data_IF_094340519588
#
_entry.id   IF_094340519588
#
_cell.length_a   1.000
_cell.length_b   1.000
_cell.length_c   1.000
_cell.angle_alpha   90.00
_cell.angle_beta   90.00
_cell.angle_gamma   90.00
#
_symmetry.space_group_name_H-M   'P 1'
#
loop_
_entity.id
_entity.type
_entity.pdbx_description
1 polymer ?
#
# COMPACT_ATOMS: atom_id res chain seq x y z
N UNK A 1 -25.32 14.41 9.68
CA UNK A 1 -24.06 13.53 9.37
C UNK A 1 -24.54 11.85 9.74
N UNK A 2 -24.76 11.37 8.40
CA UNK A 2 -24.89 10.07 8.41
C UNK A 2 -23.70 9.22 9.24
N UNK A 3 -24.02 8.87 10.22
CA UNK A 3 -23.38 7.49 11.03
C UNK A 3 -22.28 6.61 10.56
N UNK A 4 -23.28 5.83 8.94
CA UNK A 4 -22.91 5.03 8.70
C UNK A 4 -21.80 5.32 8.05
N UNK A 5 -21.06 6.48 7.23
CA UNK A 5 -19.91 6.79 6.41
C UNK A 5 -19.65 8.71 7.18
N UNK A 6 -17.99 8.66 7.51
CA UNK A 6 -17.40 9.50 7.90
C UNK A 6 -15.88 9.40 7.70
N UNK A 7 -16.03 11.44 7.12
CA UNK A 7 -14.75 12.12 6.27
C UNK A 7 -14.00 11.21 7.87
N UNK A 8 -12.41 10.96 7.62
CA UNK A 8 -11.49 11.20 8.26
C UNK A 8 -10.54 11.71 8.19
N UNK A 9 -9.38 12.04 9.19
CA UNK A 9 -8.55 12.89 9.16
C UNK A 9 -7.05 12.17 9.77
N UNK A 10 -6.27 12.34 8.52
CA UNK A 10 -4.92 12.21 7.79
C UNK A 10 -3.52 12.76 9.34
N UNK A 11 -3.14 11.66 9.16
CA UNK A 11 -1.37 12.18 9.97
C UNK A 11 -0.32 11.95 8.69
N UNK A 12 0.50 12.46 8.51
CA UNK A 12 2.00 12.57 7.59
C UNK A 12 2.69 12.18 8.12
N UNK A 13 3.80 10.97 7.55
CA UNK A 13 5.35 10.78 8.10
C UNK A 13 6.07 11.59 7.32
N UNK A 14 7.52 11.92 7.94
CA UNK A 14 8.33 12.59 7.21
C UNK A 14 9.71 12.15 7.08
N UNK A 15 9.69 10.67 7.06
CA UNK A 15 10.92 9.90 6.86
C UNK A 15 11.79 10.60 5.36
N UNK A 16 13.49 10.23 5.82
CA UNK A 16 14.18 10.75 5.10
C UNK A 16 14.26 10.10 3.67
N UNK A 17 13.56 8.91 3.09
CA UNK A 17 13.16 8.38 2.44
C UNK A 17 12.34 8.96 1.09
N UNK A 18 11.35 9.88 1.81
CA UNK A 18 10.19 10.67 1.41
C UNK A 18 10.35 11.72 0.39
N UNK A 19 9.74 11.86 -0.56
CA UNK A 19 9.89 12.64 -1.55
C UNK A 19 9.41 14.70 -0.97
N UNK A 20 10.04 15.20 -1.40
CA UNK A 20 10.35 16.45 -0.73
C UNK A 20 9.06 17.32 -1.56
N UNK A 21 8.31 18.27 -0.43
CA UNK A 21 7.03 18.86 -0.45
C UNK A 21 6.16 18.19 -1.50
N UNK A 22 5.83 19.49 -2.18
CA UNK A 22 4.73 18.99 -3.28
C UNK A 22 5.04 18.06 -3.82
N UNK A 23 6.58 17.37 -4.23
CA UNK A 23 6.31 16.81 -5.12
C UNK A 23 5.71 15.19 -4.93
N UNK A 24 6.14 15.26 -3.52
CA UNK A 24 5.07 14.02 -2.82
C UNK A 24 3.83 13.75 -3.25
N UNK A 25 3.11 12.63 -3.79
CA UNK A 25 1.64 12.31 -3.94
C UNK A 25 1.47 12.16 -2.12
N UNK A 26 1.85 12.05 -1.47
CA UNK A 26 1.32 12.06 -0.08
C UNK A 26 1.10 13.25 0.82
N UNK A 27 2.06 14.07 0.48
CA UNK A 27 2.19 15.21 1.09
C UNK A 27 0.69 16.07 0.17
N UNK A 28 0.67 16.47 -1.10
CA UNK A 28 -0.46 16.85 -1.75
C UNK A 28 -1.74 16.32 -1.07
N UNK A 29 -2.03 15.11 -0.60
CA UNK A 29 -3.12 14.32 -0.56
C UNK A 29 -3.52 14.85 0.82
N UNK A 30 -2.34 14.66 1.66
CA UNK A 30 -2.78 15.58 3.09
C UNK A 30 -2.95 16.61 3.21
N UNK A 31 -2.48 17.54 2.16
CA UNK A 31 -2.81 19.01 2.42
C UNK A 31 -4.42 19.06 1.84
N UNK A 32 -4.88 18.63 1.40
CA UNK A 32 -6.41 18.47 0.99
C UNK A 32 -7.14 17.83 2.03
N UNK A 33 -6.62 17.13 2.47
CA UNK A 33 -7.64 16.19 3.44
C UNK A 33 -8.31 17.56 4.61
N UNK A 34 -9.39 17.14 5.00
CA UNK A 34 -10.22 18.32 6.09
C UNK A 34 -9.27 18.41 7.47
N UNK A 35 -8.95 19.82 7.25
CA UNK A 35 -8.70 20.57 8.72
C UNK A 35 -6.77 20.39 8.81
N UNK A 36 -5.94 19.85 7.66
CA UNK A 36 -4.63 20.11 7.77
C UNK A 36 -4.57 21.27 7.29
N UNK A 37 -2.92 21.47 7.50
CA UNK A 37 -2.24 23.26 7.28
C UNK A 37 -1.78 22.59 5.89
N UNK A 38 -0.84 23.82 5.88
CA UNK A 38 -0.09 24.06 4.21
C UNK A 38 1.10 23.62 4.29
N UNK A 39 1.31 23.26 2.99
CA UNK A 39 2.48 22.27 3.06
C UNK A 39 3.78 22.92 3.03
N UNK A 40 4.57 22.71 3.75
CA UNK A 40 6.57 22.75 4.35
C UNK A 40 6.67 21.99 2.88
N UNK A 41 7.53 22.93 1.86
CA UNK A 41 8.03 22.87 0.66
C UNK A 41 9.75 22.23 0.95
N UNK A 42 9.58 22.74 2.16
CA UNK A 42 11.33 22.17 2.51
C UNK A 42 10.99 21.34 3.20
N UNK A 43 10.28 20.55 3.52
CA UNK A 43 10.49 18.60 4.63
C UNK A 43 10.25 17.50 3.21
N UNK A 44 10.49 16.23 3.97
CA UNK A 44 10.67 15.28 3.30
C UNK A 44 9.18 14.72 3.66
N UNK A 45 8.64 14.28 2.70
CA UNK A 45 6.96 13.09 3.02
C UNK A 45 7.19 12.09 2.58
N UNK A 46 7.07 11.07 3.31
CA UNK A 46 7.07 9.79 2.77
C UNK A 46 5.35 8.93 2.84
N UNK A 47 4.86 8.94 3.88
CA UNK A 47 3.46 7.85 4.34
C UNK A 47 2.27 8.86 4.46
N UNK A 48 1.00 8.68 4.16
CA UNK A 48 -0.49 9.23 4.51
C UNK A 48 -1.26 8.03 5.63
N UNK A 49 -1.16 8.43 6.64
CA UNK A 49 -2.60 7.29 7.61
C UNK A 49 -3.27 8.18 8.38
N UNK A 50 -4.81 7.43 7.79
CA UNK A 50 -5.53 7.64 9.11
C UNK A 50 -4.96 8.16 10.31
N UNK A 51 -5.71 8.86 11.30
CA UNK A 51 -4.92 10.05 12.58
C UNK A 51 -5.25 8.57 13.45
N UNK A 52 -3.77 8.60 14.30
CA UNK A 52 -3.88 7.54 15.29
C UNK A 52 -4.29 7.87 16.72
N UNK A 53 -5.83 8.89 16.81
CA UNK A 53 -6.87 9.03 17.88
C UNK A 53 -7.59 7.11 18.01
N UNK A 54 -7.83 7.05 16.76
CA UNK A 54 -8.23 5.44 16.63
C UNK A 54 -7.67 5.03 16.89
N UNK A 55 -6.03 4.37 16.57
CA UNK A 55 -5.33 3.88 16.65
C UNK A 55 -4.75 3.20 18.18
N UNK A 56 -4.59 4.60 18.88
CA UNK A 56 -4.22 4.97 20.30
C UNK A 56 -5.37 3.97 21.01
N UNK A 57 -6.50 3.15 20.80
CA UNK A 57 -6.99 2.72 21.55
C UNK A 57 -7.11 0.96 21.25
N UNK A 58 -6.03 0.77 20.23
CA UNK A 58 -5.69 -1.05 19.96
C UNK A 58 -4.49 -0.92 20.31
N UNK A 59 -3.54 -0.23 21.03
CA UNK A 59 -2.05 -0.29 21.33
C UNK A 59 -2.06 -0.53 22.66
N UNK A 60 -2.65 -0.94 23.77
CA UNK A 60 -2.22 -0.99 25.06
C UNK A 60 -1.43 -2.17 25.78
N UNK A 61 -0.54 -3.05 25.26
CA UNK A 61 -0.05 -4.16 25.68
C UNK A 61 0.95 -4.56 24.66
N UNK A 62 2.24 -4.42 25.49
CA UNK A 62 3.63 -4.53 25.13
C UNK A 62 4.60 -4.88 23.94
N UNK A 63 5.67 -4.24 23.96
CA UNK A 63 6.42 -3.68 23.01
C UNK A 63 7.81 -4.45 23.13
N UNK A 64 8.27 -5.32 23.23
CA UNK A 64 9.54 -6.18 22.81
C UNK A 64 9.96 -7.16 21.98
N UNK A 65 10.14 -6.44 20.64
CA UNK A 65 11.02 -7.09 18.85
C UNK A 65 10.00 -7.24 18.35
N UNK A 66 8.57 -7.37 18.50
CA UNK A 66 7.54 -7.77 17.65
C UNK A 66 6.47 -6.78 18.15
N UNK A 67 5.47 -5.95 17.87
CA UNK A 67 4.48 -4.90 17.97
C UNK A 67 3.21 -6.17 18.24
N UNK A 68 3.49 -7.33 17.78
CA UNK A 68 2.53 -8.00 17.15
C UNK A 68 2.46 -9.56 17.07
N UNK A 69 1.24 -10.37 16.86
CA UNK A 69 1.45 -11.46 16.73
C UNK A 69 1.21 -12.14 14.80
N UNK A 70 0.95 -11.14 14.36
CA UNK A 70 0.00 -11.50 12.95
C UNK A 70 1.19 -11.30 11.50
N UNK A 71 1.00 -12.26 10.89
CA UNK A 71 1.33 -11.98 9.64
C UNK A 71 1.37 -10.60 8.67
N UNK A 72 2.29 -10.57 7.77
CA UNK A 72 2.28 -8.68 7.61
C UNK A 72 2.18 -9.09 5.73
N UNK A 73 0.66 -9.54 5.28
CA UNK A 73 0.46 -9.79 3.72
C UNK A 73 0.26 -8.26 3.25
N UNK A 74 0.76 -7.54 2.15
CA UNK A 74 0.78 -6.10 1.67
C UNK A 74 0.24 -6.37 0.11
N UNK A 75 -0.39 -5.03 0.07
CA UNK A 75 -0.68 -4.74 -1.50
C UNK A 75 -0.27 -3.87 -1.55
N UNK A 76 0.44 -3.31 -2.86
CA UNK A 76 0.54 -2.09 -3.15
C UNK A 76 -0.26 -1.66 -4.57
N UNK A 77 -0.72 -0.72 -4.55
CA UNK A 77 -1.25 0.06 -6.12
C UNK A 77 -0.64 1.19 -6.62
N UNK A 78 0.11 1.17 -7.64
CA UNK A 78 0.77 2.46 -7.89
C UNK A 78 -0.07 3.18 -8.58
N UNK A 79 0.27 4.60 -7.74
CA UNK A 79 -0.32 5.62 -8.34
C UNK A 79 0.38 6.80 -8.98
N UNK A 80 1.92 6.14 -9.47
CA UNK A 80 2.83 6.93 -10.98
C UNK A 80 3.04 5.47 -11.43
N UNK A 81 4.23 5.79 -12.35
CA UNK A 81 5.44 4.76 -12.56
C UNK A 81 5.98 4.15 -11.12
N UNK A 82 5.94 3.28 -10.70
CA UNK A 82 6.36 2.51 -9.66
C UNK A 82 7.89 1.10 -9.83
N UNK A 83 8.73 1.17 -9.32
CA UNK A 83 9.63 0.17 -9.27
C UNK A 83 9.96 -0.42 -7.88
N UNK A 84 9.59 -1.98 -7.95
CA UNK A 84 9.82 -2.67 -6.56
C UNK A 84 10.42 -3.88 -6.90
N UNK A 85 11.37 -4.19 -5.80
CA UNK A 85 11.69 -5.74 -5.81
C UNK A 85 10.95 -6.24 -5.59
N UNK A 86 10.34 -7.80 -5.83
CA UNK A 86 9.85 -8.44 -5.04
C UNK A 86 9.68 -9.89 -5.41
N UNK A 87 9.62 -10.75 -4.71
CA UNK A 87 10.07 -11.98 -4.72
C UNK A 87 11.36 -12.85 -5.25
N UNK A 88 11.56 -13.93 -5.32
CA UNK A 88 12.68 -14.44 -5.94
C UNK A 88 12.53 -14.67 -7.91
N UNK A 89 13.36 -14.30 -8.56
CA UNK A 89 13.79 -14.88 -10.05
C UNK A 89 13.68 -16.12 -10.04
N UNK A 90 13.06 -16.48 -10.88
CA UNK A 90 13.37 -17.96 -11.77
C UNK A 90 14.87 -18.39 -11.51
N UNK A 91 14.64 -19.79 -11.32
CA UNK A 91 15.88 -20.08 -10.76
C UNK A 91 17.03 -20.47 -12.21
N UNK A 92 16.79 -20.75 -13.21
CA UNK A 92 16.98 -20.90 -14.51
C UNK A 92 17.84 -18.97 -14.69
N UNK A 93 17.24 -18.18 -14.32
CA UNK A 93 17.59 -17.17 -14.28
C UNK A 93 18.41 -16.36 -13.19
N UNK A 94 18.53 -16.95 -12.07
CA UNK A 94 19.31 -16.64 -10.95
C UNK A 94 20.96 -17.62 -11.23
N UNK A 95 20.58 -18.66 -11.95
CA UNK A 95 21.85 -19.64 -12.54
C UNK A 95 22.65 -18.46 -13.29
N UNK A 96 21.79 -18.25 -14.68
CA UNK A 96 22.39 -17.56 -15.43
C UNK A 96 23.17 -16.22 -14.97
N UNK A 97 22.27 -15.47 -13.70
CA UNK A 97 22.98 -13.89 -13.19
C UNK A 97 24.48 -14.56 -12.19
N UNK A 98 24.24 -15.78 -11.53
CA UNK A 98 25.58 -16.07 -10.77
C UNK A 98 26.96 -16.58 -11.62
N UNK A 99 26.43 -16.62 -12.98
CA UNK A 99 27.81 -17.12 -13.59
C UNK A 99 28.08 -15.38 -14.31
N UNK A 100 28.00 -13.85 -13.79
CA UNK A 100 28.23 -13.55 -14.45
C UNK A 100 29.67 -12.80 -13.19
N UNK A 101 30.59 -12.27 -13.37
CA UNK A 101 31.92 -12.19 -12.61
C UNK A 101 31.62 -11.45 -11.40
N UNK A 102 30.38 -10.08 -11.91
CA UNK A 102 30.94 -9.08 -10.75
C UNK A 102 29.62 -10.05 -9.21
N UNK A 103 28.93 -11.08 -9.81
CA UNK A 103 27.43 -11.39 -9.33
C UNK A 103 28.19 -12.74 -8.61
N UNK A 104 29.18 -13.48 -8.87
CA UNK A 104 29.92 -14.67 -8.24
C UNK A 104 30.21 -14.71 -6.91
N UNK A 105 30.15 -13.50 -5.98
CA UNK A 105 29.68 -13.16 -4.61
C UNK A 105 28.82 -12.81 -3.95
N UNK A 106 27.49 -12.92 -4.88
CA UNK A 106 26.37 -12.14 -4.55
C UNK A 106 25.16 -13.54 -4.55
N UNK A 107 24.41 -13.96 -3.38
CA UNK A 107 23.75 -14.69 -2.95
C UNK A 107 22.69 -14.34 -3.21
N UNK A 108 22.03 -14.47 -4.74
CA UNK A 108 20.78 -13.81 -5.22
C UNK A 108 19.97 -12.45 -5.20
N UNK A 109 19.09 -12.31 -6.02
CA UNK A 109 18.91 -11.08 -6.52
C UNK A 109 17.34 -11.30 -6.72
N UNK A 110 16.53 -10.70 -5.58
CA UNK A 110 14.92 -10.07 -6.43
C UNK A 110 14.50 -9.60 -7.78
N UNK A 111 13.61 -10.08 -7.74
CA UNK A 111 12.82 -9.66 -9.26
C UNK A 111 12.28 -8.19 -9.56
N UNK A 112 12.98 -7.60 -10.51
CA UNK A 112 12.41 -6.11 -10.84
C UNK A 112 10.79 -5.90 -11.07
N UNK A 113 10.22 -4.98 -10.49
CA UNK A 113 8.65 -5.07 -10.82
C UNK A 113 8.46 -3.42 -11.56
N UNK A 114 8.00 -3.45 -12.46
CA UNK A 114 8.04 -2.09 -13.28
C UNK A 114 6.06 -1.33 -13.82
N UNK A 115 5.33 -1.36 -12.80
CA UNK A 115 4.56 -0.89 -13.02
C UNK A 115 4.15 0.42 -13.26
N UNK A 116 2.79 0.42 -14.49
CA UNK A 116 1.87 1.24 -14.07
C UNK A 116 1.14 1.85 -13.22
N UNK A 117 0.71 3.29 -13.62
CA UNK A 117 -0.44 3.99 -12.75
C UNK A 117 -1.37 2.54 -12.60
N UNK A 118 -1.80 2.30 -11.80
CA UNK A 118 -3.30 1.30 -11.39
C UNK A 118 -2.99 -0.02 -11.45
N UNK A 119 -1.94 -0.10 -11.89
CA UNK A 119 -1.22 -1.64 -11.78
C UNK A 119 -1.10 -2.25 -9.93
N UNK A 120 -1.57 -3.33 -9.60
CA UNK A 120 -1.55 -3.35 -8.29
C UNK A 120 -0.82 -5.14 -7.96
N UNK A 121 -0.13 -5.21 -6.76
CA UNK A 121 1.06 -5.42 -6.67
C UNK A 121 0.77 -6.66 -5.49
N UNK A 122 0.84 -8.05 -4.97
CA UNK A 122 0.92 -8.26 -3.34
C UNK A 122 1.82 -9.11 -3.43
N UNK A 123 2.37 -8.65 -2.06
CA UNK A 123 3.62 -8.87 -1.62
C UNK A 123 3.21 -10.21 -0.42
N UNK A 124 3.66 -11.70 -0.31
CA UNK A 124 3.34 -12.99 0.06
C UNK A 124 4.28 -12.55 1.65
N UNK A 125 3.51 -13.23 2.52
CA UNK A 125 4.49 -13.10 3.86
C UNK A 125 5.83 -13.68 3.83
N UNK A 126 6.88 -13.87 4.15
CA UNK A 126 7.90 -14.71 4.12
C UNK A 126 8.83 -14.91 2.76
N UNK A 127 8.31 -13.32 1.81
CA UNK A 127 9.29 -12.91 0.71
C UNK A 127 10.06 -12.10 0.56
N UNK A 128 11.24 -11.52 0.42
CA UNK A 128 11.85 -10.34 0.51
C UNK A 128 11.42 -9.32 -1.35
N UNK A 129 11.39 -8.29 -0.21
CA UNK A 129 10.86 -7.09 -1.22
C UNK A 129 11.87 -5.56 -0.61
N UNK A 130 11.50 -4.95 -1.74
CA UNK A 130 11.83 -3.51 -1.40
C UNK A 130 11.29 -2.69 -2.80
N UNK A 131 10.82 -1.35 -2.21
CA UNK A 131 10.07 -0.56 -2.84
C UNK A 131 11.22 0.48 -3.32
N UNK A 132 11.63 0.92 -4.37
CA UNK A 132 12.54 1.42 -5.12
C UNK A 132 12.05 3.40 -5.92
N UNK A 133 11.14 3.06 -6.22
CA UNK A 133 10.85 4.35 -6.85
C UNK A 133 9.15 4.42 -7.26
N UNK A 134 8.85 5.48 -6.80
CA UNK A 134 7.41 5.79 -7.50
C UNK A 134 6.24 6.43 -6.26
N UNK A 135 4.68 6.25 -6.47
CA UNK A 135 4.11 6.63 -5.12
C UNK A 135 2.86 5.30 -5.52
N UNK A 136 2.63 5.11 -4.40
CA UNK A 136 1.74 3.81 -3.88
C UNK A 136 0.63 4.24 -3.04
N UNK A 137 -0.39 3.23 -3.01
CA UNK A 137 -1.57 3.21 -1.94
C UNK A 137 -1.11 1.37 -1.39
N UNK A 138 -0.92 1.53 -0.42
CA UNK A 138 -0.10 0.21 0.41
C UNK A 138 -1.82 -0.13 1.59
N UNK A 139 -1.44 -1.51 1.50
CA UNK A 139 -2.72 -1.76 2.27
C UNK A 139 -1.91 -2.95 3.25
N UNK A 140 -2.10 -3.49 4.45
CA UNK A 140 -1.55 -4.30 4.54
C UNK A 140 -1.81 -4.88 6.01
N UNK A 141 -1.72 -6.27 6.55
CA UNK A 141 -2.73 -6.69 8.13
C UNK A 141 -1.68 -5.57 9.02
N UNK A 142 -3.04 -6.12 9.77
CA UNK A 142 -2.27 -4.86 10.70
C UNK A 142 -1.60 -5.92 11.90
N UNK A 143 0.42 -5.32 11.26
CA UNK A 143 1.24 -5.31 11.76
C UNK A 143 2.25 -4.72 11.47
N UNK A 144 3.28 -4.02 12.46
CA UNK A 144 4.21 -3.88 11.99
C UNK A 144 6.03 -4.43 12.33
N UNK A 145 5.61 -5.37 12.05
CA UNK A 145 7.05 -6.42 12.03
C UNK A 145 7.62 -6.58 10.27
N UNK A 146 9.27 -6.08 10.91
CA UNK A 146 9.85 -5.56 9.74
C UNK A 146 11.24 -5.88 10.06
N UNK A 147 12.01 -7.32 9.00
CA UNK A 147 13.19 -7.42 9.31
C UNK A 147 13.66 -6.73 7.99
N UNK A 148 14.87 -5.99 8.53
CA UNK A 148 15.51 -5.58 7.46
C UNK A 148 17.37 -5.49 7.92
N UNK A 149 17.65 -6.17 6.36
CA UNK A 149 19.37 -6.55 6.10
C UNK A 149 20.00 -5.64 5.14
N UNK A 150 19.09 -4.51 4.49
CA UNK A 150 19.93 -3.89 3.10
C UNK A 150 19.15 -2.59 2.86
N UNK A 151 19.63 -1.65 2.34
CA UNK A 151 19.58 -0.29 2.14
C UNK A 151 19.71 0.74 2.79
N UNK A 152 19.13 -0.10 4.22
CA UNK A 152 19.37 1.16 5.26
C UNK A 152 20.35 0.47 6.17
N UNK A 153 20.46 1.73 7.33
CA UNK A 153 21.32 1.00 8.34
C UNK A 153 20.52 -0.26 9.03
N UNK A 154 21.17 -0.68 9.38
CA UNK A 154 20.67 -2.29 10.20
C UNK A 154 20.22 -2.09 11.51
N UNK A 155 18.65 -2.11 11.80
CA UNK A 155 18.61 -1.73 13.35
C UNK A 155 19.71 -3.08 13.87
N UNK A 156 19.38 -2.51 15.40
CA UNK A 156 20.57 -3.61 16.05
C UNK A 156 19.63 -5.00 16.35
N UNK A 157 18.07 -5.04 16.22
CA UNK A 157 17.58 -6.42 16.46
C UNK A 157 16.94 -7.55 14.77
N UNK A 158 17.94 -6.66 13.78
CA UNK A 158 18.09 -7.19 12.67
C UNK A 158 19.26 -8.18 12.86
N UNK A 159 18.90 -9.33 12.21
CA UNK A 159 20.64 -10.45 11.94
C UNK A 159 20.12 -10.41 10.69
N UNK A 160 21.20 -11.01 10.24
CA UNK A 160 21.25 -11.80 8.82
C UNK A 160 21.06 -13.20 9.11
N UNK A 161 21.01 -14.00 10.20
CA UNK A 161 21.15 -15.33 10.65
C UNK A 161 19.38 -15.69 10.50
N UNK A 162 18.76 -14.34 11.58
CA UNK A 162 17.35 -14.48 11.58
C UNK A 162 16.80 -14.43 9.70
N UNK A 163 17.13 -13.38 8.97
CA UNK A 163 16.66 -12.91 7.90
C UNK A 163 16.70 -14.22 6.94
N UNK A 164 17.78 -15.04 7.06
CA UNK A 164 18.29 -16.16 5.79
C UNK A 164 17.18 -17.05 6.81
N UNK A 165 16.47 -17.64 8.15
CA UNK A 165 15.96 -18.35 8.58
C UNK A 165 14.47 -17.97 8.11
N UNK A 166 13.78 -16.85 8.14
CA UNK A 166 12.76 -16.77 7.99
C UNK A 166 12.30 -16.85 6.54
N UNK A 167 13.37 -16.65 5.47
CA UNK A 167 12.80 -16.57 3.88
C UNK A 167 11.97 -18.12 3.48
N UNK A 168 11.17 -17.92 2.44
CA UNK A 168 10.78 -19.21 2.07
C UNK A 168 11.83 -19.66 1.09
N UNK A 169 12.50 -18.79 0.31
CA UNK A 169 13.18 -19.10 -1.27
C UNK A 169 12.29 -19.39 -2.13
N UNK A 170 10.89 -19.85 -2.26
CA UNK A 170 10.39 -20.04 -3.08
C UNK A 170 10.10 -18.80 -4.22
N UNK A 171 10.87 -19.44 -5.78
CA UNK A 171 10.05 -17.86 -6.93
C UNK A 171 9.35 -17.72 -6.86
N UNK A 172 9.17 -16.70 -6.88
CA UNK A 172 7.94 -15.51 -7.17
C UNK A 172 8.05 -14.52 -7.76
N UNK A 173 7.77 -14.54 -9.22
CA UNK A 173 8.07 -13.79 -10.17
C UNK A 173 7.20 -12.34 -10.39
N UNK A 174 7.83 -11.20 -10.81
CA UNK A 174 6.52 -10.15 -11.31
C UNK A 174 5.26 -10.58 -12.16
N UNK A 175 5.37 -11.33 -12.73
CA UNK A 175 3.75 -11.65 -13.32
C UNK A 175 2.77 -12.40 -12.20
N UNK A 176 3.82 -13.03 -11.65
CA UNK A 176 2.98 -13.92 -10.17
C UNK A 176 2.36 -12.62 -9.44
N UNK A 177 3.09 -11.81 -9.22
CA UNK A 177 3.03 -10.19 -7.77
C UNK A 177 1.95 -9.67 -8.51
N UNK A 178 1.65 -9.80 -9.66
CA UNK A 178 0.27 -9.03 -10.50
C UNK A 178 -1.32 -9.75 -10.01
N UNK A 179 -1.76 -8.64 -9.71
CA UNK A 179 -3.20 -8.39 -9.53
C UNK A 179 -4.02 -8.43 -11.27
N UNK A 180 -5.11 -8.75 -10.99
CA UNK A 180 -5.85 -8.75 -11.94
C UNK A 180 -6.72 -7.09 -11.47
N UNK A 181 -7.01 -6.51 -12.62
CA UNK A 181 -7.76 -5.34 -12.41
C UNK A 181 -9.42 -4.79 -13.53
N UNK A 182 -9.67 -3.98 -13.52
CA UNK A 182 -11.10 -4.03 -14.22
C UNK A 182 -11.23 -2.37 -14.21
N UNK A 183 -11.40 -1.82 -15.22
CA UNK A 183 -11.87 -0.20 -15.00
C UNK A 183 -13.48 -0.64 -15.84
N UNK A 184 -14.17 0.60 -15.37
CA UNK A 184 -15.42 0.85 -15.65
C UNK A 184 -15.50 1.85 -17.25
N UNK A 185 -16.82 1.61 -17.75
CA UNK A 185 -16.79 2.81 -18.93
C UNK A 185 -16.73 4.32 -18.43
N UNK A 186 -16.84 4.80 -19.00
CA UNK A 186 -16.95 6.71 -18.93
C UNK A 186 -18.12 6.64 -18.31
N UNK A 187 -18.28 7.72 -17.35
CA UNK A 187 -20.13 8.12 -17.12
C UNK A 187 -20.37 7.42 -16.50
N UNK A 188 -20.31 5.82 -16.31
CA UNK A 188 -20.77 4.99 -15.81
C UNK A 188 -21.35 5.04 -14.03
N UNK A 189 -22.08 4.88 -13.53
CA UNK A 189 -22.20 4.45 -12.43
C UNK A 189 -21.88 3.64 -11.42
N UNK A 190 -20.65 3.41 -10.55
CA UNK A 190 -20.46 2.26 -9.99
C UNK A 190 -21.21 2.09 -9.03
N UNK A 191 -21.90 0.76 -8.94
CA UNK A 191 -22.64 0.25 -7.41
C UNK A 191 -21.63 -0.33 -6.74
N UNK A 192 -21.49 0.00 -5.12
CA UNK A 192 -20.79 -1.10 -4.61
C UNK A 192 -21.82 -1.64 -3.72
N UNK A 193 -22.11 -3.27 -3.86
CA UNK A 193 -22.85 -4.03 -2.88
C UNK A 193 -22.63 -3.56 -1.12
N UNK A 194 -23.29 -3.87 -0.18
CA UNK A 194 -22.88 -4.14 0.91
C UNK A 194 -22.03 -5.43 1.23
N UNK A 195 -20.79 -4.80 2.23
CA UNK A 195 -20.15 -5.80 2.01
C UNK A 195 -19.63 -6.74 3.61
N UNK A 196 -19.79 -7.73 4.11
CA UNK A 196 -19.82 -7.74 5.36
C UNK A 196 -18.10 -7.71 6.03
N UNK A 197 -18.39 -6.13 5.86
CA UNK A 197 -16.91 -5.44 7.02
C UNK A 197 -16.75 -4.24 6.79
N UNK A 198 -16.20 -3.38 7.39
CA UNK A 198 -16.00 -2.32 7.47
C UNK A 198 -15.20 -1.88 6.09
N UNK A 199 -15.15 -0.56 5.37
CA UNK A 199 -14.46 -0.17 4.34
C UNK A 199 -13.33 1.12 4.94
N UNK A 200 -12.71 1.23 3.78
CA UNK A 200 -11.98 2.36 3.80
C UNK A 200 -11.99 3.08 2.63
N UNK A 201 -12.75 4.43 1.80
CA UNK A 201 -12.29 4.53 0.62
C UNK A 201 -11.47 6.16 0.82
N UNK A 202 -10.78 5.96 -0.73
CA UNK A 202 -9.25 6.98 -0.27
C UNK A 202 -9.53 7.19 -2.15
N UNK A 203 -9.91 8.61 -1.84
CA UNK A 203 -10.09 9.64 -2.85
C UNK A 203 -8.70 10.12 -4.00
N UNK A 204 -7.71 8.75 -4.50
CA UNK A 204 -6.47 9.59 -5.24
C UNK A 204 -6.44 10.26 -6.50
N UNK A 205 -7.56 10.44 -6.81
CA UNK A 205 -8.02 11.74 -7.71
C UNK A 205 -9.61 11.93 -7.87
N UNK A 206 -10.09 13.52 -8.06
CA UNK A 206 -11.46 13.58 -8.16
C UNK A 206 -11.47 14.70 -9.37
N UNK A 207 -12.36 15.25 -9.70
CA UNK A 207 -13.71 14.98 -8.93
C UNK A 207 -14.69 13.70 -9.10
N UNK A 208 -15.50 13.44 -8.13
CA UNK A 208 -16.27 12.62 -8.33
C UNK A 208 -17.64 13.12 -7.00
N UNK A 209 -18.70 11.48 -7.25
CA UNK A 209 -19.69 12.24 -6.28
C UNK A 209 -19.96 10.58 -5.76
N UNK A 210 -20.08 10.30 -4.65
CA UNK A 210 -20.55 9.25 -3.86
C UNK A 210 -22.29 9.55 -3.09
N UNK A 211 -22.68 8.58 -3.69
CA UNK A 211 -24.43 8.57 -2.68
C UNK A 211 -24.36 7.70 -2.03
N UNK A 212 -24.41 7.75 -0.81
CA UNK A 212 -24.64 7.16 0.43
C UNK A 212 -26.12 7.09 1.44
N UNK A 213 -26.93 6.51 1.57
CA UNK A 213 -28.01 6.45 2.33
C UNK A 213 -28.97 7.54 2.07
N UNK A 214 -29.16 8.00 0.74
CA UNK A 214 -30.10 9.28 -0.04
C UNK A 214 -29.30 10.66 0.17
N UNK A 215 -27.64 10.47 1.29
CA UNK A 215 -26.84 11.83 0.90
C UNK A 215 -26.24 11.58 -0.35
N UNK A 216 -25.75 12.37 -1.03
CA UNK A 216 -24.52 12.90 -1.76
C UNK A 216 -23.20 13.24 -1.29
N UNK A 217 -22.53 12.89 -1.12
CA UNK A 217 -21.04 13.55 -0.90
C UNK A 217 -20.14 14.03 -1.97
N UNK A 218 -19.42 14.90 -1.97
CA UNK A 218 -18.24 15.16 -2.98
C UNK A 218 -17.28 14.65 -3.12
N UNK A 219 -16.42 13.84 -4.35
CA UNK A 219 -16.05 13.47 -3.81
C UNK A 219 -13.87 13.89 -3.94
N UNK A 220 -13.06 14.99 -3.86
CA UNK A 220 -12.02 15.54 -3.88
C UNK A 220 -10.63 14.50 -4.09
N UNK A 221 -9.51 14.88 -4.22
CA UNK A 221 -8.02 14.16 -3.77
C UNK A 221 -7.60 14.58 -2.82
N UNK A 222 -7.84 13.36 -1.93
CA UNK A 222 -7.20 13.49 -0.59
C UNK A 222 -8.08 12.99 0.32
N UNK A 223 -9.43 13.10 0.08
CA UNK A 223 -10.53 12.32 0.89
C UNK A 223 -10.45 11.43 1.18
N UNK A 224 -10.43 10.96 2.57
CA UNK A 224 -10.75 9.73 2.91
C UNK A 224 -12.00 9.83 3.97
N UNK A 225 -12.72 8.47 3.86
CA UNK A 225 -13.80 8.03 4.14
C UNK A 225 -13.80 6.59 4.96
N UNK A 226 -14.68 6.49 6.06
CA UNK A 226 -14.65 5.51 7.09
C UNK A 226 -15.99 5.13 6.11
N UNK A 227 -16.08 3.67 6.25
CA UNK A 227 -17.67 3.38 5.91
C UNK A 227 -18.01 2.13 6.64
N UNK A 228 -19.44 2.40 7.63
CA UNK A 228 -19.56 1.06 8.32
C UNK A 228 -20.02 0.39 7.37
N UNK A 229 -19.55 -0.95 8.39
CA UNK A 229 -19.83 -2.24 7.86
C UNK A 229 -21.63 -2.23 7.16
N UNK A 230 -22.01 -3.10 6.12
CA UNK A 230 -23.27 -3.36 5.44
C UNK A 230 -23.93 -2.11 4.43
N UNK A 231 -22.92 -0.55 4.06
CA UNK A 231 -23.18 -0.01 3.87
C UNK A 231 -22.86 0.07 2.31
N UNK A 232 -23.93 0.28 1.48
CA UNK A 232 -23.54 0.04 0.22
C UNK A 232 -23.44 1.72 -0.08
N UNK A 233 -22.65 1.54 -1.48
CA UNK A 233 -22.46 2.76 -1.73
C UNK A 233 -22.55 2.81 -3.49
N UNK A 234 -22.81 4.38 -3.86
CA UNK A 234 -22.76 4.39 -5.57
C UNK A 234 -21.83 5.50 -5.95
N UNK A 235 -20.95 5.14 -6.75
CA UNK A 235 -20.06 6.46 -7.46
C UNK A 235 -20.37 6.33 -8.40
N UNK A 236 -19.91 8.01 -8.80
CA UNK A 236 -20.04 8.43 -10.14
C UNK A 236 -18.97 9.65 -10.39
N UNK A 237 -18.17 9.22 -11.62
CA UNK A 237 -17.32 10.09 -12.45
C UNK A 237 -17.39 10.35 -13.65
N UNK A 238 -17.06 11.52 -13.53
CA UNK A 238 -16.65 11.65 -15.78
C UNK A 238 -15.68 9.89 -16.09
N UNK A 239 -14.75 9.78 -15.60
CA UNK A 239 -13.55 9.40 -16.07
C UNK A 239 -13.58 7.60 -15.74
N UNK A 240 -14.55 7.43 -15.19
CA UNK A 240 -14.66 6.32 -14.80
C UNK A 240 -14.14 5.64 -13.64
N UNK A 241 -14.62 4.15 -12.80
CA UNK A 241 -13.76 3.55 -12.03
C UNK A 241 -12.91 2.69 -12.25
N UNK A 242 -11.64 2.45 -11.34
CA UNK A 242 -10.79 1.35 -11.63
C UNK A 242 -10.84 0.67 -10.16
N UNK A 243 -11.28 -0.93 -10.37
CA UNK A 243 -11.37 -1.61 -9.12
C UNK A 243 -10.19 -2.52 -9.45
N UNK A 244 -9.67 -3.12 -8.47
CA UNK A 244 -8.49 -4.22 -8.11
C UNK A 244 -9.29 -5.59 -7.15
N UNK A 245 -9.42 -6.39 -7.56
CA UNK A 245 -9.89 -7.85 -7.37
C UNK A 245 -9.15 -8.08 -5.86
N UNK A 246 -9.81 -8.70 -5.12
CA UNK A 246 -9.18 -9.05 -3.66
C UNK A 246 -7.94 -10.20 -3.62
N UNK A 247 -7.18 -10.08 -3.12
CA UNK A 247 -5.88 -11.77 -3.17
C UNK A 247 -6.48 -12.64 -2.97
N UNK A 248 -6.84 -13.80 -4.22
CA UNK A 248 -7.26 -14.86 -3.85
C UNK A 248 -6.85 -15.72 -2.06
N UNK A 249 -7.40 -16.40 -1.65
CA UNK A 249 -7.15 -16.82 -0.14
C UNK A 249 -6.20 -18.16 -0.73
N UNK A 250 -6.09 -18.52 -1.68
CA UNK A 250 -5.29 -19.43 -2.00
C UNK A 250 -3.44 -18.95 -1.93
N UNK A 251 -3.51 -17.74 -2.06
CA UNK A 251 -1.92 -16.71 -2.13
C UNK A 251 -1.53 -16.22 -0.80
N UNK A 252 -2.37 -16.57 0.39
CA UNK A 252 -2.26 -16.21 1.83
C UNK A 252 -1.66 -17.42 2.48
N UNK A 253 -1.74 -18.92 2.62
CA UNK A 253 -1.64 -20.10 2.76
C UNK A 253 -0.20 -20.00 2.28
#
# INVERSE_FOLDING_TARGET
MNESVLQLKCGIKSDNWGKKGKKSQAARLWSKTAGNGPLDDSKMYSEIHPHKALAKVLHQEDLERFTDSNHKPEIAIALSQFELFVGWKPLDEIKMLLQLKPLERVCTLPELYDGKPGDAVCVPPDSIHAYLHGDIIECMASSDNVLNTGFFPRAERDSIELFTRVLTFKPYSAPEAKLPRKRSEKEEKERHKAIFGHSLVIITAGPGQMSVAGESLSLEDGYLFFVGQGVPLEFSTEEGVMSTEHMPSSRVA
#
